data_IF_533230423840
#
_entry.id   IF_533230423840
#
_cell.length_a   1.000
_cell.length_b   1.000
_cell.length_c   1.000
_cell.angle_alpha   90.00
_cell.angle_beta   90.00
_cell.angle_gamma   90.00
#
_symmetry.space_group_name_H-M   'P 1'
#
loop_
_entity.id
_entity.type
_entity.pdbx_description
1 polymer ?
#
# COMPACT_ATOMS: atom_id res chain seq x y z
N UNK A 1 38.24 -7.03 37.74
CA UNK A 1 37.79 -6.88 36.03
C UNK A 1 37.16 -7.61 35.60
N UNK A 2 35.73 -8.18 35.20
CA UNK A 2 34.85 -8.33 34.81
C UNK A 2 34.83 -7.81 33.47
N UNK A 3 35.05 -8.35 32.40
CA UNK A 3 34.30 -8.06 31.30
C UNK A 3 33.14 -8.61 30.47
N UNK A 4 31.93 -7.69 30.77
CA UNK A 4 30.74 -7.90 30.04
C UNK A 4 30.86 -8.39 28.55
N UNK A 5 30.74 -9.11 28.01
CA UNK A 5 30.25 -9.31 26.40
C UNK A 5 28.58 -9.25 26.23
N UNK A 6 28.64 -8.03 25.37
CA UNK A 6 27.14 -8.15 24.81
C UNK A 6 27.09 -8.68 23.19
N UNK A 7 26.19 -9.58 24.00
CA UNK A 7 25.87 -10.39 22.70
C UNK A 7 24.42 -9.91 21.87
N UNK A 8 24.67 -8.95 20.67
CA UNK A 8 23.36 -8.70 19.96
C UNK A 8 22.97 -9.85 19.41
N UNK A 9 21.81 -9.90 19.99
CA UNK A 9 20.76 -11.14 19.33
C UNK A 9 20.04 -10.36 17.96
N UNK A 10 20.63 -10.36 16.65
CA UNK A 10 19.62 -9.91 15.81
C UNK A 10 18.48 -11.15 15.21
N UNK A 11 17.16 -10.37 15.85
CA UNK A 11 16.22 -10.74 14.98
C UNK A 11 16.10 -11.11 13.54
N UNK A 12 16.45 -11.98 13.11
CA UNK A 12 16.04 -11.93 11.77
C UNK A 12 14.39 -12.78 11.99
N UNK A 13 13.55 -11.53 11.69
CA UNK A 13 12.01 -11.70 11.30
C UNK A 13 11.73 -12.07 9.92
N UNK A 14 12.25 -13.72 9.61
CA UNK A 14 11.93 -14.42 8.15
C UNK A 14 10.36 -14.00 8.16
N UNK A 15 10.07 -13.49 7.37
CA UNK A 15 8.55 -13.08 6.80
C UNK A 15 7.99 -14.77 6.07
N UNK A 16 7.29 -15.36 6.93
CA UNK A 16 6.93 -16.47 6.82
C UNK A 16 6.15 -16.45 5.44
N UNK A 17 6.00 -17.00 4.73
CA UNK A 17 5.20 -17.31 3.31
C UNK A 17 3.75 -18.58 3.90
N UNK A 18 2.88 -17.98 4.47
CA UNK A 18 1.88 -19.49 4.95
C UNK A 18 1.46 -19.06 3.78
N UNK A 19 1.91 -20.66 2.97
CA UNK A 19 0.77 -20.95 2.33
C UNK A 19 0.27 -22.40 2.84
N UNK A 20 -1.02 -22.33 2.91
CA UNK A 20 -2.30 -23.11 3.68
C UNK A 20 -1.58 -24.11 2.50
N UNK A 21 -1.04 -25.08 2.97
CA UNK A 21 -0.81 -26.25 2.58
C UNK A 21 -1.19 -27.53 3.53
N UNK A 22 -2.61 -27.78 3.28
CA UNK A 22 -3.48 -29.31 3.56
C UNK A 22 -2.82 -30.35 2.27
N UNK A 23 -1.93 -31.35 2.75
CA UNK A 23 -1.76 -32.35 1.75
C UNK A 23 -3.25 -33.54 1.69
N UNK A 24 -3.79 -33.35 1.13
CA UNK A 24 -4.66 -34.48 0.59
C UNK A 24 -4.79 -34.65 -1.10
N UNK A 25 -4.21 -35.43 -1.87
CA UNK A 25 -3.78 -36.25 -2.88
C UNK A 25 -5.19 -36.77 -3.43
N UNK A 26 -6.54 -35.43 -4.05
CA UNK A 26 -6.84 -35.87 -4.68
C UNK A 26 -7.25 -35.23 -5.26
N UNK A 27 -7.14 -35.27 -7.25
CA UNK A 27 -7.20 -35.29 -8.71
C UNK A 27 -8.38 -33.62 -8.71
N UNK A 28 -7.75 -32.62 -7.66
CA UNK A 28 -8.59 -31.15 -7.59
C UNK A 28 -8.29 -30.53 -9.19
N UNK A 29 -9.31 -30.50 -9.51
CA UNK A 29 -9.68 -29.46 -10.79
C UNK A 29 -8.66 -28.50 -10.04
N UNK A 30 -7.53 -27.10 -10.67
CA UNK A 30 -6.44 -26.61 -10.33
C UNK A 30 -7.37 -25.54 -10.31
N UNK A 31 -8.40 -24.83 -9.24
CA UNK A 31 -8.58 -23.59 -9.37
C UNK A 31 -8.24 -22.52 -9.51
N UNK A 32 -8.49 -21.26 -10.85
CA UNK A 32 -8.01 -20.49 -11.54
C UNK A 32 -7.27 -19.55 -9.99
N UNK A 33 -6.27 -18.78 -9.92
CA UNK A 33 -5.46 -18.25 -9.22
C UNK A 33 -5.57 -16.57 -9.76
N UNK A 34 -5.71 -16.16 -9.47
CA UNK A 34 -6.07 -14.40 -9.42
C UNK A 34 -5.00 -13.52 -8.54
N UNK A 35 -4.19 -12.92 -9.59
CA UNK A 35 -2.84 -11.98 -9.11
C UNK A 35 -3.35 -10.71 -9.09
N UNK A 36 -3.07 -9.98 -7.63
CA UNK A 36 -3.48 -8.63 -7.50
C UNK A 36 -2.15 -8.16 -6.94
N UNK A 37 -2.18 -6.79 -7.79
CA UNK A 37 -1.28 -5.62 -7.63
C UNK A 37 -1.27 -4.35 -7.49
N UNK A 38 -1.50 -3.55 -6.34
CA UNK A 38 -1.21 -2.00 -6.34
C UNK A 38 0.28 -1.87 -6.44
N UNK A 39 0.31 -0.32 -6.93
CA UNK A 39 1.55 0.45 -7.37
C UNK A 39 0.91 1.92 -6.81
N UNK A 40 1.47 2.50 -5.66
CA UNK A 40 1.15 3.77 -5.33
C UNK A 40 2.37 4.72 -6.07
N UNK A 41 2.76 5.68 -6.55
CA UNK A 41 3.62 6.27 -7.32
C UNK A 41 3.70 8.09 -7.47
N UNK A 42 4.16 8.81 -8.14
CA UNK A 42 4.51 10.01 -8.25
C UNK A 42 3.76 11.11 -6.63
N UNK A 43 3.80 10.69 -5.90
CA UNK A 43 3.22 11.86 -4.70
C UNK A 43 3.80 12.90 -5.01
N UNK A 44 3.01 13.80 -4.50
CA UNK A 44 3.59 15.34 -4.53
C UNK A 44 4.86 15.82 -3.62
N UNK A 45 5.51 16.84 -3.82
CA UNK A 45 6.68 17.64 -2.74
C UNK A 45 6.21 17.63 -1.69
N UNK A 46 4.72 18.39 -1.35
CA UNK A 46 4.50 18.17 -0.11
C UNK A 46 3.98 17.18 0.37
N UNK A 47 3.25 16.03 0.06
CA UNK A 47 3.23 15.12 0.87
C UNK A 47 4.73 14.46 1.23
N UNK A 48 5.99 14.72 0.65
CA UNK A 48 6.74 14.15 0.88
C UNK A 48 7.75 14.60 1.94
N UNK A 49 7.32 16.30 1.89
CA UNK A 49 7.64 16.94 3.06
C UNK A 49 7.24 16.60 4.90
N UNK A 50 5.54 16.99 4.13
CA UNK A 50 4.82 17.42 5.59
C UNK A 50 3.82 15.95 5.57
N UNK A 51 4.02 15.04 5.45
CA UNK A 51 3.15 13.49 5.31
C UNK A 51 3.72 12.04 5.77
N UNK A 52 3.11 11.51 6.44
CA UNK A 52 3.69 10.01 5.88
C UNK A 52 2.39 9.33 4.94
N UNK A 53 2.46 8.41 4.48
CA UNK A 53 1.64 7.59 3.33
C UNK A 53 1.23 6.49 3.95
N UNK A 54 0.36 6.05 4.18
CA UNK A 54 -0.01 4.71 4.54
C UNK A 54 -0.97 4.14 3.55
N UNK A 55 -0.92 2.51 3.34
CA UNK A 55 -1.76 2.42 2.47
C UNK A 55 -2.45 0.60 2.84
N UNK A 56 -4.03 0.61 3.08
CA UNK A 56 -4.38 -0.26 3.08
C UNK A 56 -4.87 -0.69 2.05
N UNK A 57 -4.27 -2.43 1.91
CA UNK A 57 -5.47 -2.77 0.69
C UNK A 57 -6.16 -4.33 1.16
N UNK A 58 -6.91 -4.77 0.66
CA UNK A 58 -7.61 -5.25 0.61
C UNK A 58 -8.06 -6.46 -0.47
N UNK A 59 -7.44 -7.68 -0.70
CA UNK A 59 -7.25 -8.52 -1.34
C UNK A 59 -8.42 -9.25 -1.63
N UNK A 60 -9.03 -9.91 -2.04
CA UNK A 60 -10.43 -10.99 -2.23
C UNK A 60 -9.76 -12.28 -1.21
N UNK A 61 -10.54 -12.60 -0.45
CA UNK A 61 -10.25 -14.03 0.26
C UNK A 61 -9.10 -13.97 1.29
N UNK A 62 -8.63 -12.72 1.36
CA UNK A 62 -7.82 -12.37 2.57
C UNK A 62 -7.99 -11.00 3.36
N UNK A 63 -7.31 -11.20 4.33
CA UNK A 63 -8.45 -10.08 5.83
C UNK A 63 -6.70 -8.42 4.92
N UNK A 64 -7.40 -7.47 5.46
CA UNK A 64 -7.26 -6.13 5.13
C UNK A 64 -5.47 -5.81 5.74
N UNK A 65 -4.34 -5.27 4.67
CA UNK A 65 -3.25 -5.35 5.35
C UNK A 65 -2.75 -3.88 5.32
N UNK A 66 -2.00 -3.01 5.93
CA UNK A 66 -1.83 -1.47 5.91
C UNK A 66 -0.50 -1.52 5.77
N UNK A 67 -0.01 -1.17 5.37
CA UNK A 67 1.60 -1.04 4.85
C UNK A 67 1.73 0.87 5.27
N UNK A 68 3.14 1.14 6.16
CA UNK A 68 3.85 2.46 5.48
C UNK A 68 4.36 2.08 4.26
N UNK A 69 4.11 2.97 2.95
CA UNK A 69 4.66 3.34 2.02
C UNK A 69 5.67 4.64 1.81
N UNK A 70 5.65 5.38 2.99
CA UNK A 70 6.60 6.56 2.92
C UNK A 70 7.82 6.29 2.35
N UNK A 71 8.82 5.48 3.06
CA UNK A 71 9.81 5.41 2.50
C UNK A 71 10.21 5.11 1.41
N UNK A 72 9.39 3.90 0.84
CA UNK A 72 9.62 3.56 -0.58
C UNK A 72 9.28 4.55 -1.52
N UNK A 73 8.08 5.55 -1.19
CA UNK A 73 7.61 6.76 -1.98
C UNK A 73 8.73 8.26 -2.08
N UNK A 74 9.50 8.07 -1.40
CA UNK A 74 10.74 8.64 -0.98
C UNK A 74 11.51 8.51 -1.66
N UNK A 75 12.16 7.57 -1.45
CA UNK A 75 13.48 6.84 -1.82
C UNK A 75 13.63 6.21 -3.33
N UNK A 76 12.40 5.53 -3.91
CA UNK A 76 12.12 4.87 -5.12
C UNK A 76 10.89 5.97 -6.20
N UNK A 77 10.21 6.79 -5.42
CA UNK A 77 9.31 7.39 -6.25
C UNK A 77 7.99 6.68 -6.04
N UNK A 78 8.04 5.14 -5.79
CA UNK A 78 7.53 4.03 -5.95
C UNK A 78 7.41 3.30 -4.77
N UNK A 79 6.10 2.70 -4.29
CA UNK A 79 5.90 1.64 -3.27
C UNK A 79 4.47 0.63 -4.06
N UNK A 80 5.32 -0.68 -3.82
CA UNK A 80 4.34 -1.70 -4.72
C UNK A 80 4.05 -2.42 -3.57
N UNK A 81 2.71 -3.37 -3.82
CA UNK A 81 2.15 -4.79 -3.52
C UNK A 81 1.69 -5.60 -4.52
N UNK A 82 1.92 -6.86 -4.12
CA UNK A 82 1.32 -8.28 -5.09
C UNK A 82 0.76 -9.23 -4.23
N UNK A 83 -0.36 -9.71 -4.62
CA UNK A 83 -0.52 -11.27 -3.79
C UNK A 83 -1.66 -11.88 -4.36
N UNK A 84 -1.65 -13.26 -4.10
CA UNK A 84 -2.15 -14.10 -5.14
C UNK A 84 -3.52 -14.61 -4.28
N UNK A 85 -4.73 -14.99 -4.97
CA UNK A 85 -6.01 -15.29 -4.32
C UNK A 85 -6.66 -16.24 -4.93
N UNK A 86 -7.31 -17.11 -4.39
CA UNK A 86 -8.36 -17.90 -5.31
C UNK A 86 -9.43 -17.44 -5.49
N UNK A 87 -10.05 -16.15 -5.09
CA UNK A 87 -11.21 -15.53 -5.09
C UNK A 87 -11.02 -14.20 -6.66
N UNK A 88 -12.21 -13.93 -7.23
CA UNK A 88 -12.60 -13.47 -7.74
C UNK A 88 -13.50 -12.29 -7.60
N UNK A 89 -12.71 -11.35 -6.60
CA UNK A 89 -13.62 -10.22 -6.75
C UNK A 89 -12.95 -8.64 -6.70
N UNK A 90 -13.52 -7.93 -6.61
CA UNK A 90 -13.02 -6.10 -6.46
C UNK A 90 -11.70 -6.13 -5.58
N UNK A 91 -10.67 -5.98 -5.96
CA UNK A 91 -9.43 -5.35 -4.89
C UNK A 91 -9.88 -3.78 -4.60
N UNK A 92 -9.46 -3.40 -3.10
CA UNK A 92 -9.84 -2.18 -2.70
C UNK A 92 -8.55 -2.03 -1.98
N UNK A 93 -8.19 -0.53 -2.71
CA UNK A 93 -7.46 0.47 -1.76
C UNK A 93 -7.54 1.31 -1.01
N UNK A 94 -7.11 2.32 -0.06
CA UNK A 94 -7.21 3.01 0.86
C UNK A 94 -5.72 3.76 1.00
N UNK A 95 -5.82 5.10 0.66
CA UNK A 95 -4.46 5.99 0.57
C UNK A 95 -4.80 6.86 2.02
N UNK A 96 -4.19 6.95 2.75
CA UNK A 96 -3.99 8.09 4.07
C UNK A 96 -2.68 8.36 4.20
N UNK A 97 -2.75 9.67 3.70
CA UNK A 97 -1.89 10.76 3.98
C UNK A 97 -1.72 11.63 5.60
N UNK A 98 -1.01 11.37 6.62
CA UNK A 98 -1.33 11.65 7.95
C UNK A 98 -0.10 12.77 8.14
N UNK A 99 -0.46 13.69 8.57
CA UNK A 99 0.32 15.41 8.68
C UNK A 99 1.60 14.65 9.81
N UNK A 100 2.84 14.48 9.83
CA UNK A 100 3.73 14.49 10.96
C UNK A 100 3.78 15.19 11.93
N UNK A 101 3.32 16.99 11.65
CA UNK A 101 3.96 17.64 12.31
C UNK A 101 2.94 18.77 11.81
N UNK A 102 1.38 18.75 12.85
CA UNK A 102 0.72 20.10 12.82
C UNK A 102 0.86 21.36 13.00
N UNK A 103 1.98 21.51 13.93
CA UNK A 103 2.31 22.81 14.43
C UNK A 103 3.61 23.39 13.04
N UNK A 104 3.83 22.48 12.26
CA UNK A 104 4.57 23.26 11.33
C UNK A 104 4.38 23.45 9.88
N UNK A 105 2.67 23.17 9.90
CA UNK A 105 2.37 24.14 8.68
C UNK A 105 2.05 24.87 8.64
N UNK A 106 2.32 25.81 7.62
CA UNK A 106 2.04 27.55 6.96
C UNK A 106 0.97 27.40 6.86
N UNK A 107 0.05 27.72 7.74
CA UNK A 107 -1.34 27.96 7.59
C UNK A 107 -2.04 28.83 6.14
N UNK A 108 -1.20 30.03 6.04
CA UNK A 108 -1.70 30.63 4.29
C UNK A 108 -1.17 29.65 3.16
N UNK A 109 -0.42 28.60 3.53
CA UNK A 109 0.36 28.18 2.38
C UNK A 109 -0.43 27.05 1.87
N UNK A 110 -0.60 27.19 0.32
CA UNK A 110 -1.58 26.09 -0.12
C UNK A 110 -0.31 24.96 -0.23
N UNK A 111 -1.01 23.72 0.47
CA UNK A 111 -0.27 22.55 -0.02
C UNK A 111 -1.06 21.47 -1.14
N UNK A 112 -0.64 20.86 -1.82
CA UNK A 112 -0.79 19.75 -2.84
C UNK A 112 -0.34 18.57 -2.45
N UNK A 113 -1.93 18.18 -1.81
CA UNK A 113 -1.55 16.43 -1.00
C UNK A 113 -2.26 15.64 -2.23
N UNK A 114 -1.36 14.88 -2.98
CA UNK A 114 -1.73 13.93 -4.15
C UNK A 114 -0.85 12.62 -3.92
N UNK A 115 -1.48 11.61 -4.25
CA UNK A 115 -0.59 10.56 -4.66
C UNK A 115 -1.51 9.42 -6.07
N UNK A 116 -0.33 8.71 -6.41
CA UNK A 116 -0.74 8.61 -7.83
C UNK A 116 -1.13 6.92 -7.28
N UNK A 117 -2.21 6.28 -8.08
CA UNK A 117 -2.36 4.51 -7.94
C UNK A 117 -2.54 4.03 -9.01
N UNK A 118 -2.11 2.94 -8.72
CA UNK A 118 -2.57 2.18 -9.96
C UNK A 118 -2.92 -0.12 -9.40
N UNK A 119 -3.97 0.28 -9.29
CA UNK A 119 -4.28 -1.63 -9.59
C UNK A 119 -4.92 -2.40 -9.81
N UNK A 120 -4.05 -3.68 -10.26
CA UNK A 120 -4.30 -4.67 -11.38
C UNK A 120 -4.73 -6.06 -10.54
N UNK A 121 -5.27 -6.32 -11.36
CA UNK A 121 -6.02 -7.91 -11.33
C UNK A 121 -5.79 -8.45 -12.81
N UNK A 122 -5.46 -9.82 -12.63
CA UNK A 122 -5.24 -10.98 -13.59
C UNK A 122 -4.99 -12.10 -13.09
N UNK A 123 -5.61 -13.13 -13.71
CA UNK A 123 -5.12 -14.51 -13.55
C UNK A 123 -3.73 -14.82 -13.60
N UNK A 124 -3.32 -15.62 -12.48
CA UNK A 124 -2.22 -15.66 -12.37
C UNK A 124 -0.81 -16.26 -13.36
N UNK A 125 -1.58 -17.33 -14.21
CA UNK A 125 -0.98 -17.44 -15.27
C UNK A 125 -1.20 -16.77 -17.01
N UNK A 126 -2.09 -15.55 -16.93
CA UNK A 126 -2.59 -15.08 -17.78
C UNK A 126 -1.05 -14.50 -18.39
N UNK A 127 -0.51 -14.27 -19.92
CA UNK A 127 0.20 -13.55 -19.96
C UNK A 127 0.08 -12.28 -19.73
N UNK A 128 1.68 -11.80 -19.86
CA UNK A 128 1.53 -10.51 -19.47
C UNK A 128 1.26 -9.14 -19.96
N UNK A 129 0.48 -8.53 -19.52
CA UNK A 129 -0.09 -7.40 -19.92
C UNK A 129 -2.18 -7.65 -20.40
N UNK A 130 -2.41 -9.05 -19.86
CA UNK A 130 -3.74 -9.71 -19.74
C UNK A 130 -3.79 -8.84 -18.12
N UNK A 131 -5.51 -8.65 -17.96
CA UNK A 131 -6.18 -8.27 -16.63
C UNK A 131 -7.07 -7.12 -16.95
N UNK A 132 -7.54 -6.68 -15.61
CA UNK A 132 -7.64 -5.35 -15.45
C UNK A 132 -7.15 -4.43 -15.02
N UNK A 133 -7.04 -3.54 -15.16
CA UNK A 133 -5.91 -2.32 -14.82
C UNK A 133 -7.17 -1.25 -14.39
N UNK A 134 -7.12 -0.39 -13.54
CA UNK A 134 -7.15 1.04 -12.90
C UNK A 134 -6.37 1.99 -12.31
N UNK A 135 -6.23 3.40 -12.92
CA UNK A 135 -5.15 4.10 -12.64
C UNK A 135 -6.16 5.37 -12.16
N UNK A 136 -5.50 5.74 -10.78
CA UNK A 136 -6.46 7.00 -10.86
C UNK A 136 -5.10 7.84 -9.98
N UNK A 137 -5.59 8.99 -9.08
CA UNK A 137 -5.56 10.00 -8.61
C UNK A 137 -5.67 10.38 -7.12
N UNK A 138 -4.97 9.56 -6.20
CA UNK A 138 -5.99 9.53 -4.90
C UNK A 138 -5.45 10.99 -4.13
N UNK A 139 -6.54 11.49 -3.56
CA UNK A 139 -6.26 12.61 -2.19
C UNK A 139 -5.50 14.25 -3.43
N UNK A 140 -6.43 13.98 -4.75
CA UNK A 140 -6.16 15.13 -5.70
C UNK A 140 -6.60 16.65 -5.40
N UNK A 141 -5.95 16.94 -3.80
CA UNK A 141 -6.87 18.38 -3.52
C UNK A 141 -5.47 19.42 -2.99
N UNK A 142 -6.02 20.56 -3.48
CA UNK A 142 -5.12 21.46 -3.14
C UNK A 142 -5.92 22.00 -1.70
N UNK A 143 -5.00 22.26 -0.77
CA UNK A 143 -5.35 22.58 1.14
C UNK A 143 -4.88 23.65 1.38
N UNK A 144 -5.44 24.51 1.76
CA UNK A 144 -4.72 25.85 3.07
C UNK A 144 -4.42 25.02 4.39
N UNK A 145 -2.99 25.25 4.17
CA UNK A 145 -2.45 24.87 5.91
C UNK A 145 -3.53 24.91 7.22
N UNK A 146 -4.13 25.85 7.27
CA UNK A 146 -4.62 25.57 8.09
C UNK A 146 -6.34 24.67 8.02
N UNK A 147 -6.64 24.40 7.25
CA UNK A 147 -7.66 23.26 6.95
C UNK A 147 -6.80 21.94 7.14
N UNK A 148 -5.98 21.66 6.29
CA UNK A 148 -4.44 20.52 6.32
C UNK A 148 -4.27 20.44 7.71
N UNK A 149 -4.10 21.48 8.94
CA UNK A 149 -3.93 21.35 10.11
C UNK A 149 -4.68 21.08 11.11
N UNK A 150 -5.89 21.26 10.66
CA UNK A 150 -7.25 21.09 11.04
C UNK A 150 -7.81 19.52 11.42
N UNK A 151 -7.35 18.75 10.06
CA UNK A 151 -7.75 17.35 9.50
C UNK A 151 -6.85 16.77 10.26
N UNK A 152 -5.64 16.99 10.53
CA UNK A 152 -4.71 16.17 10.69
C UNK A 152 -4.16 14.65 9.97
N UNK A 153 -5.20 14.57 9.18
CA UNK A 153 -5.15 13.73 7.79
C UNK A 153 -5.93 13.67 6.80
N UNK A 154 -5.54 12.99 5.98
CA UNK A 154 -6.34 12.59 4.27
C UNK A 154 -6.45 11.33 4.06
N UNK A 155 -7.96 10.42 3.55
CA UNK A 155 -7.70 9.46 3.12
C UNK A 155 -8.86 9.19 1.78
N UNK A 156 -8.54 9.01 1.26
CA UNK A 156 -9.38 8.56 -0.05
C UNK A 156 -9.38 6.13 -0.20
N UNK A 157 -10.60 6.09 -0.68
CA UNK A 157 -10.32 4.42 -0.94
C UNK A 157 -11.48 4.48 -2.53
N UNK A 158 -10.20 3.37 -3.26
CA UNK A 158 -10.45 3.47 -4.88
C UNK A 158 -11.04 1.99 -5.04
N UNK A 159 -11.91 1.51 -6.17
CA UNK A 159 -12.03 -0.18 -5.60
C UNK A 159 -11.60 -0.48 -7.34
N UNK A 160 -10.91 -1.35 -7.77
CA UNK A 160 -10.81 -1.85 -9.21
C UNK A 160 -12.11 -2.97 -9.00
N UNK A 161 -13.00 -3.02 -10.10
CA UNK A 161 -14.12 -4.33 -10.08
C UNK A 161 -13.47 -5.36 -10.93
N UNK A 162 -13.41 -6.40 -10.73
CA UNK A 162 -12.82 -7.51 -12.09
C UNK A 162 -14.04 -8.46 -12.20
#
# INVERSE_FOLDING_TARGET
MKKFAFLALSLFVASSFMACHDENEEDSKKGTKYAYEVILNNPTADVMSCCTVEATVVVPGCEAETFDATADLKSKNEWRFRKISDEKAPLTLTVTCKVKDVEALDEDKLYTIQVGASLKASESDAPAGKGKIKSTTMIGQGMQGKVLKARGQLSETTTLEY
#
